data_IF_002218372476
#
_entry.id   IF_002218372476
#
_cell.length_a   1.000
_cell.length_b   1.000
_cell.length_c   1.000
_cell.angle_alpha   90.00
_cell.angle_beta   90.00
_cell.angle_gamma   90.00
#
_symmetry.space_group_name_H-M   'P 1'
#
loop_
_entity.id
_entity.type
_entity.pdbx_description
1 polymer ?
#
# COMPACT_ATOMS: atom_id res chain seq x y z
N UNK A 1 32.67 -44.17 27.84
CA UNK A 1 31.45 -43.49 27.83
C UNK A 1 30.49 -42.53 28.74
N UNK A 2 30.66 -41.96 29.42
CA UNK A 2 29.62 -41.21 30.86
C UNK A 2 28.28 -41.09 30.07
N UNK A 3 26.94 -40.99 30.67
CA UNK A 3 26.03 -40.18 30.56
C UNK A 3 25.88 -38.63 30.44
N UNK A 4 27.33 -37.89 30.96
CA UNK A 4 27.81 -36.56 31.26
C UNK A 4 27.96 -36.38 29.56
N UNK A 5 28.50 -37.03 28.69
CA UNK A 5 29.76 -37.09 27.50
C UNK A 5 28.40 -37.13 26.48
N UNK A 6 27.44 -37.99 26.77
CA UNK A 6 26.56 -37.86 25.34
C UNK A 6 25.40 -36.78 25.70
N UNK A 7 25.12 -36.25 26.27
CA UNK A 7 24.07 -35.18 26.80
C UNK A 7 25.07 -34.15 26.18
N UNK A 8 26.53 -34.03 26.55
CA UNK A 8 27.16 -32.47 25.55
C UNK A 8 27.42 -32.90 24.10
N UNK A 9 27.21 -33.91 23.81
CA UNK A 9 27.75 -34.67 22.41
C UNK A 9 25.92 -34.30 21.38
N UNK A 10 25.59 -34.61 22.51
CA UNK A 10 23.66 -33.71 22.09
C UNK A 10 23.35 -32.56 22.07
N UNK A 11 23.66 -31.73 22.66
CA UNK A 11 23.72 -30.53 22.79
C UNK A 11 24.40 -29.45 21.59
N UNK A 12 25.79 -30.37 21.41
CA UNK A 12 26.49 -29.21 20.67
C UNK A 12 25.99 -29.75 19.14
N UNK A 13 25.41 -31.08 18.55
CA UNK A 13 24.76 -31.03 17.57
C UNK A 13 23.53 -30.90 17.36
N UNK A 14 22.53 -30.65 18.24
CA UNK A 14 21.41 -29.48 18.04
C UNK A 14 21.66 -27.65 17.70
N UNK A 15 23.06 -27.56 18.87
CA UNK A 15 23.40 -26.34 18.54
C UNK A 15 24.34 -26.29 16.69
N UNK A 16 24.41 -26.99 16.48
CA UNK A 16 25.08 -27.09 14.82
C UNK A 16 23.93 -27.46 13.85
N UNK A 17 22.82 -27.98 13.78
CA UNK A 17 21.28 -27.87 13.50
C UNK A 17 20.86 -26.55 13.42
N UNK A 18 20.28 -26.00 14.44
CA UNK A 18 20.35 -24.42 14.34
C UNK A 18 20.83 -23.75 13.74
N UNK A 19 22.55 -23.82 13.80
CA UNK A 19 22.84 -22.74 13.10
C UNK A 19 23.11 -22.77 11.59
N UNK A 20 23.15 -24.13 11.36
CA UNK A 20 22.49 -24.75 9.83
C UNK A 20 21.95 -23.97 9.54
N UNK A 21 20.65 -24.30 9.95
CA UNK A 21 18.96 -24.06 9.46
C UNK A 21 18.72 -22.39 9.55
N UNK A 22 19.50 -22.12 10.57
CA UNK A 22 19.54 -20.08 10.26
C UNK A 22 20.32 -19.52 9.45
N UNK A 23 21.53 -20.22 8.62
CA UNK A 23 22.20 -19.86 7.80
C UNK A 23 21.45 -20.11 6.45
N UNK A 24 20.83 -21.30 6.24
CA UNK A 24 20.24 -21.73 5.18
C UNK A 24 18.83 -20.74 4.89
N UNK A 25 18.05 -20.41 5.83
CA UNK A 25 17.25 -19.01 6.18
C UNK A 25 17.63 -17.95 5.83
N UNK A 26 18.56 -16.98 6.35
CA UNK A 26 19.47 -16.22 6.01
C UNK A 26 20.05 -16.34 4.21
N UNK A 27 20.02 -17.15 3.90
CA UNK A 27 20.43 -17.34 2.47
C UNK A 27 19.12 -17.43 1.38
N UNK A 28 18.38 -18.44 2.21
CA UNK A 28 16.83 -18.22 1.37
C UNK A 28 16.22 -16.57 0.89
N UNK A 29 16.22 -16.12 2.30
CA UNK A 29 15.80 -14.41 2.58
C UNK A 29 16.85 -13.66 1.64
N UNK A 30 18.01 -13.44 2.07
CA UNK A 30 19.11 -13.02 0.58
C UNK A 30 18.96 -13.27 -0.66
N UNK A 31 18.28 -14.30 -1.25
CA UNK A 31 18.17 -14.75 -2.39
C UNK A 31 16.63 -14.65 -2.92
N UNK A 32 15.73 -14.21 -2.48
CA UNK A 32 14.19 -13.91 -2.28
C UNK A 32 14.11 -12.10 -2.57
N UNK A 33 15.08 -11.40 -1.26
CA UNK A 33 15.28 -10.30 -1.73
C UNK A 33 16.09 -9.88 -3.14
N UNK A 34 17.39 -10.44 -3.29
CA UNK A 34 18.12 -10.54 -4.72
C UNK A 34 17.12 -10.70 -5.79
N UNK A 35 16.29 -11.89 -6.14
CA UNK A 35 15.11 -11.85 -6.43
C UNK A 35 14.25 -11.31 -6.90
N UNK A 36 13.82 -10.36 -5.98
CA UNK A 36 12.55 -9.53 -5.71
C UNK A 36 13.50 -8.08 -6.27
N UNK A 37 14.50 -8.10 -6.23
CA UNK A 37 15.25 -6.75 -6.24
C UNK A 37 16.03 -7.00 -8.38
N UNK A 38 15.45 -8.08 -8.51
CA UNK A 38 16.43 -8.28 -9.81
C UNK A 38 14.98 -8.26 -10.53
N UNK A 39 14.07 -8.93 -10.13
CA UNK A 39 12.13 -8.84 -11.05
C UNK A 39 12.21 -7.59 -11.16
N UNK A 40 11.83 -6.38 -9.97
CA UNK A 40 11.68 -4.96 -9.93
C UNK A 40 12.62 -4.28 -10.75
N UNK A 41 13.57 -4.64 -11.10
CA UNK A 41 15.34 -4.29 -12.14
C UNK A 41 14.74 -4.27 -13.67
N UNK A 42 14.23 -5.53 -13.87
CA UNK A 42 13.87 -6.22 -15.21
C UNK A 42 12.35 -5.94 -15.38
N UNK A 43 11.18 -5.15 -14.73
CA UNK A 43 10.23 -4.91 -14.47
C UNK A 43 10.32 -3.21 -15.14
N UNK A 44 11.17 -2.68 -14.31
CA UNK A 44 11.67 -0.83 -14.82
C UNK A 44 12.45 -0.79 -16.00
N UNK A 45 13.55 -2.24 -15.92
CA UNK A 45 13.81 -1.77 -17.53
C UNK A 45 13.17 -2.19 -18.45
N UNK A 46 12.07 -2.94 -18.15
CA UNK A 46 11.32 -3.21 -19.28
C UNK A 46 10.21 -2.08 -19.45
N UNK A 47 9.75 -1.34 -18.45
CA UNK A 47 9.20 0.27 -18.26
C UNK A 47 9.56 1.40 -19.40
N UNK A 48 11.28 1.31 -18.81
CA UNK A 48 11.97 2.24 -19.36
C UNK A 48 12.51 1.97 -20.90
N UNK A 49 12.49 0.48 -21.65
CA UNK A 49 12.36 0.18 -22.64
C UNK A 49 11.12 1.10 -23.41
N UNK A 50 10.07 0.43 -22.58
CA UNK A 50 8.54 0.70 -23.45
C UNK A 50 8.04 2.04 -23.37
N UNK A 51 8.80 3.23 -23.04
CA UNK A 51 8.92 4.09 -22.38
C UNK A 51 9.41 4.70 -23.63
N UNK A 52 10.93 4.52 -23.55
CA UNK A 52 12.14 5.11 -24.50
C UNK A 52 11.70 5.04 -25.49
N UNK A 53 11.23 3.28 -26.14
CA UNK A 53 10.87 3.63 -27.55
C UNK A 53 9.22 4.32 -28.14
N UNK A 54 8.95 4.87 -26.99
CA UNK A 54 7.23 5.60 -27.30
C UNK A 54 8.30 7.29 -27.73
N UNK A 55 8.30 7.62 -28.79
CA UNK A 55 9.08 9.17 -29.39
C UNK A 55 8.61 10.16 -28.34
N UNK A 56 9.99 10.77 -28.10
CA UNK A 56 9.74 11.81 -27.68
C UNK A 56 8.70 12.71 -27.22
N UNK A 57 8.20 12.71 -26.77
CA UNK A 57 6.84 13.78 -25.89
C UNK A 57 7.11 13.66 -24.21
N UNK A 58 7.68 14.73 -23.64
CA UNK A 58 8.65 14.90 -22.39
C UNK A 58 7.02 14.97 -21.47
N UNK A 59 6.23 14.04 -21.62
CA UNK A 59 5.05 14.08 -20.54
C UNK A 59 5.34 13.69 -19.06
N UNK A 60 6.13 14.79 -18.15
CA UNK A 60 5.98 14.43 -16.96
C UNK A 60 4.67 14.09 -16.49
N UNK A 61 4.73 12.79 -16.06
CA UNK A 61 3.44 12.07 -15.44
C UNK A 61 2.73 13.28 -14.19
N UNK A 62 2.20 13.95 -14.79
CA UNK A 62 1.17 14.96 -14.01
C UNK A 62 0.41 13.98 -13.75
N UNK A 63 0.15 13.58 -12.22
CA UNK A 63 -1.07 12.62 -11.97
C UNK A 63 -2.46 14.00 -11.42
N UNK A 64 -3.17 14.16 -12.58
CA UNK A 64 -4.33 14.65 -12.39
C UNK A 64 -4.99 14.33 -11.61
N UNK A 65 -5.79 15.35 -10.64
CA UNK A 65 -6.50 15.18 -9.47
C UNK A 65 -7.87 14.36 -10.42
N UNK A 66 -8.52 13.37 -9.86
CA UNK A 66 -9.46 12.46 -10.44
C UNK A 66 -10.41 13.74 -10.27
N UNK A 67 -11.19 14.12 -11.85
CA UNK A 67 -12.38 14.89 -11.52
C UNK A 67 -13.62 14.66 -11.82
N UNK A 68 -13.52 13.23 -12.21
CA UNK A 68 -14.94 12.38 -12.59
C UNK A 68 -16.00 12.35 -11.35
N UNK A 69 -16.92 11.89 -11.35
CA UNK A 69 -18.13 11.23 -10.69
C UNK A 69 -17.46 10.93 -9.71
N UNK A 70 -17.83 11.46 -7.93
CA UNK A 70 -17.91 11.00 -7.05
C UNK A 70 -18.60 10.12 -5.60
N UNK A 71 -18.56 8.92 -5.48
CA UNK A 71 -19.67 8.54 -4.61
C UNK A 71 -18.97 9.21 -2.95
N UNK A 72 -19.61 8.60 -2.25
CA UNK A 72 -19.94 9.70 -0.25
C UNK A 72 -18.44 8.37 -0.46
N UNK A 73 -17.62 8.86 0.71
CA UNK A 73 -16.06 8.83 1.21
C UNK A 73 -16.92 8.36 2.92
N UNK A 74 -16.59 7.08 3.37
CA UNK A 74 -16.69 6.94 5.07
C UNK A 74 -15.23 6.53 5.32
N UNK A 75 -15.21 6.55 6.37
CA UNK A 75 -14.44 6.06 7.08
C UNK A 75 -14.87 4.95 8.34
N UNK A 76 -14.09 4.00 7.92
CA UNK A 76 -14.34 2.74 9.24
C UNK A 76 -13.61 2.51 10.37
N UNK A 77 -14.11 1.74 11.39
CA UNK A 77 -13.71 1.41 12.27
C UNK A 77 -12.17 0.92 12.15
N UNK A 78 -12.06 -0.04 11.36
CA UNK A 78 -11.17 -0.52 10.62
C UNK A 78 -9.92 0.23 10.30
N UNK A 79 -10.08 2.08 10.22
CA UNK A 79 -9.45 2.48 9.70
C UNK A 79 -9.04 2.71 8.15
N UNK A 80 -9.98 1.61 7.50
CA UNK A 80 -9.60 1.58 5.96
C UNK A 80 -11.32 2.63 5.78
N UNK A 81 -10.81 3.40 4.07
CA UNK A 81 -12.01 3.85 3.35
C UNK A 81 -12.57 3.44 2.45
N UNK A 82 -13.79 3.86 2.31
CA UNK A 82 -14.82 3.29 1.53
C UNK A 82 -15.71 4.13 1.06
N UNK A 83 -14.94 4.30 -0.79
CA UNK A 83 -15.83 5.36 -1.29
C UNK A 83 -16.81 4.04 -2.38
N UNK A 84 -18.32 4.36 -1.91
CA UNK A 84 -19.26 3.45 -2.66
C UNK A 84 -20.86 4.05 -2.77
N UNK A 85 -21.56 4.36 -3.69
CA UNK A 85 -22.71 5.09 -3.83
C UNK A 85 -23.67 4.36 -2.52
N UNK A 86 -24.31 4.70 -2.27
CA UNK A 86 -25.72 4.50 -1.07
C UNK A 86 -26.32 3.19 -1.39
N UNK A 87 -25.76 2.25 -0.71
CA UNK A 87 -26.73 0.84 -1.26
C UNK A 87 -26.29 0.05 -1.52
N UNK A 88 -25.03 0.00 -2.39
CA UNK A 88 -23.63 -0.60 -2.95
C UNK A 88 -22.97 -0.78 -2.04
N UNK A 89 -23.35 -2.09 -1.12
CA UNK A 89 -22.52 -3.04 -0.54
C UNK A 89 -21.25 -4.08 -1.52
N UNK A 90 -21.59 -4.68 -2.68
CA UNK A 90 -21.31 -5.44 -3.09
C UNK A 90 -21.29 -5.05 -4.71
N UNK A 91 -20.03 -5.82 -5.62
CA UNK A 91 -18.46 -6.21 -5.16
C UNK A 91 -17.71 -5.16 -4.36
N UNK A 92 -17.01 -6.30 -3.56
CA UNK A 92 -16.35 -5.12 -2.40
C UNK A 92 -14.75 -5.25 -3.47
N UNK A 93 -14.05 -4.35 -3.28
CA UNK A 93 -13.01 -4.19 -4.13
C UNK A 93 -12.47 -3.51 -3.22
N UNK A 94 -11.43 -4.40 -2.75
CA UNK A 94 -9.88 -3.69 -1.96
C UNK A 94 -8.81 -3.49 -2.53
N UNK A 95 -8.12 -2.16 -1.84
CA UNK A 95 -7.11 -2.06 -1.94
C UNK A 95 -6.06 -1.63 -1.15
N UNK A 96 -4.99 -2.61 -0.78
CA UNK A 96 -3.40 -2.60 -0.16
C UNK A 96 -2.44 -1.85 -0.86
N UNK A 97 -2.43 -0.91 0.06
CA UNK A 97 -1.58 -0.11 -0.49
C UNK A 97 -0.34 0.59 0.64
N UNK A 98 0.42 1.26 0.35
CA UNK A 98 1.68 1.70 1.19
C UNK A 98 2.21 3.10 0.81
N UNK A 99 2.13 4.46 1.05
CA UNK A 99 2.33 5.71 0.24
C UNK A 99 3.86 5.94 0.25
N UNK A 100 4.90 4.73 0.41
CA UNK A 100 6.11 4.89 -0.05
C UNK A 100 5.67 3.77 -1.07
N UNK A 101 5.26 2.89 -1.23
CA UNK A 101 5.44 2.17 -2.45
C UNK A 101 5.20 2.47 -3.81
N UNK A 102 6.43 2.84 -4.96
CA UNK A 102 6.42 2.84 -6.29
C UNK A 102 5.02 2.12 -7.35
N UNK A 103 5.08 1.06 -6.86
CA UNK A 103 3.87 0.16 -7.60
C UNK A 103 2.62 0.32 -7.12
N UNK A 104 2.18 1.30 -5.75
CA UNK A 104 0.94 1.48 -5.43
C UNK A 104 0.63 3.07 -5.98
N UNK A 105 2.13 3.87 -6.39
CA UNK A 105 1.60 5.29 -7.34
C UNK A 105 1.27 5.15 -9.00
N UNK A 106 2.21 4.02 -9.28
CA UNK A 106 2.12 3.41 -10.68
C UNK A 106 0.44 2.52 -10.71
N UNK A 107 -0.09 1.74 -9.69
CA UNK A 107 -1.12 1.41 -9.75
C UNK A 107 -2.29 2.55 -9.69
N UNK A 108 -2.48 3.79 -8.81
CA UNK A 108 -3.22 4.56 -8.58
C UNK A 108 -3.43 5.51 -9.81
N UNK A 109 -2.18 6.18 -10.70
CA UNK A 109 -2.07 6.61 -11.76
C UNK A 109 -2.50 5.60 -13.24
N UNK A 110 -2.71 4.67 -12.91
CA UNK A 110 -3.15 3.33 -13.97
C UNK A 110 -4.73 3.33 -13.97
N UNK A 111 -4.89 2.83 -12.91
CA UNK A 111 -6.29 2.03 -12.56
C UNK A 111 -6.86 3.22 -11.36
N UNK A 112 -6.69 3.97 -10.86
CA UNK A 112 -6.71 4.56 -9.71
C UNK A 112 -8.26 4.99 -10.02
N UNK A 113 -8.26 5.95 -11.22
CA UNK A 113 -9.34 6.48 -11.91
C UNK A 113 -10.53 6.07 -12.05
N UNK A 114 -9.90 4.49 -12.80
CA UNK A 114 -11.08 3.60 -13.54
C UNK A 114 -12.07 3.19 -12.07
N UNK A 115 -11.07 2.79 -10.74
CA UNK A 115 -11.75 2.00 -9.48
C UNK A 115 -12.43 2.86 -9.49
N UNK A 116 -12.40 4.40 -8.94
CA UNK A 116 -13.20 5.14 -8.62
C UNK A 116 -14.23 5.77 -9.16
N UNK A 117 -13.98 5.20 -10.58
CA UNK A 117 -15.29 5.71 -11.43
C UNK A 117 -16.12 4.63 -11.35
N UNK A 118 -15.89 3.05 -11.50
CA UNK A 118 -16.88 1.68 -11.03
C UNK A 118 -17.10 2.12 -9.52
N UNK A 119 -16.90 2.89 -8.70
CA UNK A 119 -17.55 3.04 -7.52
C UNK A 119 -18.30 4.27 -7.29
N UNK A 120 -18.21 5.33 -8.12
CA UNK A 120 -19.20 6.22 -8.72
C UNK A 120 -20.53 5.38 -9.24
N UNK A 121 -20.20 5.11 -10.77
CA UNK A 121 -21.42 3.62 -11.11
C UNK A 121 -21.87 2.83 -10.59
N UNK A 122 -21.92 3.08 -9.07
CA UNK A 122 -22.27 2.06 -8.30
C UNK A 122 -21.82 0.37 -8.45
N UNK A 123 -21.03 0.16 -9.12
CA UNK A 123 -20.44 -1.03 -9.68
C UNK A 123 -19.53 -2.22 -8.65
N UNK A 124 -19.15 -1.20 -7.48
CA UNK A 124 -18.07 -1.80 -6.68
C UNK A 124 -18.33 -1.18 -5.17
N UNK A 125 -17.96 -1.64 -3.95
CA UNK A 125 -18.16 -1.08 -3.04
C UNK A 125 -16.33 -0.90 -2.61
N UNK A 126 -15.41 0.12 -3.03
CA UNK A 126 -14.12 0.45 -3.24
C UNK A 126 -14.06 0.79 -1.68
N UNK A 127 -12.57 0.46 -1.23
CA UNK A 127 -12.35 -0.10 0.20
C UNK A 127 -11.02 0.20 -0.22
N UNK A 128 -10.44 1.17 0.41
CA UNK A 128 -8.46 2.09 0.28
C UNK A 128 -8.73 1.10 1.79
N UNK A 129 -7.41 0.41 1.79
CA UNK A 129 -6.76 -0.37 3.12
C UNK A 129 -5.31 0.01 2.98
N UNK A 130 -4.91 1.42 3.50
CA UNK A 130 -3.25 2.06 3.36
C UNK A 130 -2.85 1.45 4.56
N UNK A 131 -1.47 0.61 4.66
CA UNK A 131 -0.88 0.17 5.76
C UNK A 131 0.70 0.59 5.57
N UNK A 132 1.66 0.08 6.50
CA UNK A 132 2.97 0.14 6.72
C UNK A 132 3.47 -1.42 6.44
N UNK A 133 3.76 -1.32 4.96
CA UNK A 133 4.80 -2.76 4.84
C UNK A 133 6.27 -2.44 5.10
N UNK A 134 6.73 -1.28 4.73
CA UNK A 134 8.39 -1.30 4.84
C UNK A 134 9.01 -1.39 6.27
N UNK A 135 10.27 -2.01 6.68
CA UNK A 135 10.74 -1.68 7.62
C UNK A 135 12.12 -0.96 8.05
N UNK A 136 12.37 -0.84 7.21
CA UNK A 136 13.73 0.04 6.82
C UNK A 136 13.71 1.24 6.80
N UNK A 137 15.02 2.42 7.71
CA UNK A 137 14.28 3.56 7.22
C UNK A 137 15.01 4.25 5.97
N UNK A 138 14.64 5.17 5.43
CA UNK A 138 14.11 6.12 6.01
C UNK A 138 12.44 5.82 5.51
N UNK A 139 12.47 4.84 4.47
CA UNK A 139 11.25 4.17 4.30
C UNK A 139 9.85 3.75 5.41
N UNK A 140 10.12 3.17 5.98
CA UNK A 140 9.45 2.61 7.31
C UNK A 140 8.29 4.24 7.79
N UNK A 141 9.45 5.42 8.22
CA UNK A 141 9.22 6.35 8.62
C UNK A 141 8.30 6.67 8.09
N UNK A 142 8.99 7.20 6.80
CA UNK A 142 7.63 7.67 5.86
C UNK A 142 6.60 7.18 5.19
N UNK A 143 6.81 5.14 5.40
CA UNK A 143 5.41 5.11 5.38
C UNK A 143 4.47 5.28 6.83
N UNK A 144 4.76 5.07 7.76
CA UNK A 144 4.34 5.47 8.92
C UNK A 144 3.54 6.37 9.07
N UNK A 145 4.38 7.75 8.69
CA UNK A 145 3.80 8.80 8.89
C UNK A 145 2.93 9.33 7.47
N UNK A 146 2.90 8.74 6.78
CA UNK A 146 1.84 8.99 5.61
C UNK A 146 1.01 8.52 6.10
N UNK A 147 0.56 7.07 6.29
CA UNK A 147 -0.34 6.01 7.00
C UNK A 147 -1.25 7.18 8.00
N UNK A 148 -0.51 7.86 9.14
CA UNK A 148 -0.67 8.20 10.05
C UNK A 148 -1.58 9.73 9.88
N UNK A 149 -1.24 10.58 8.62
CA UNK A 149 -1.63 11.83 8.42
C UNK A 149 -2.99 11.40 8.00
N UNK A 150 -3.35 10.46 6.70
CA UNK A 150 -4.20 9.68 6.26
C UNK A 150 -5.70 9.39 7.10
N UNK A 151 -5.21 9.03 8.35
CA UNK A 151 -6.25 8.61 9.67
C UNK A 151 -6.83 10.10 9.88
N UNK A 152 -5.37 11.13 10.46
CA UNK A 152 -5.60 12.37 10.43
C UNK A 152 -6.95 13.14 9.40
N UNK A 153 -7.11 12.85 8.86
CA UNK A 153 -7.96 13.50 7.45
C UNK A 153 -9.13 13.43 7.59
N UNK A 154 -10.15 14.26 7.76
CA UNK A 154 -11.63 13.97 7.52
C UNK A 154 -12.35 13.12 6.23
N UNK A 155 -13.10 12.25 6.27
CA UNK A 155 -12.90 11.54 5.35
C UNK A 155 -13.56 11.87 3.83
N UNK A 156 -14.50 12.68 3.84
CA UNK A 156 -14.68 13.77 2.84
C UNK A 156 -13.17 14.12 1.68
N UNK A 157 -12.41 14.35 2.73
CA UNK A 157 -11.24 15.05 1.94
C UNK A 157 -9.82 13.79 1.97
N UNK A 158 -10.26 13.00 1.97
CA UNK A 158 -9.37 11.76 2.39
C UNK A 158 -8.68 11.50 0.91
N UNK A 159 -9.67 11.33 -0.02
CA UNK A 159 -9.10 10.78 -1.46
C UNK A 159 -8.16 12.06 -1.87
N UNK A 160 -8.45 13.45 -1.33
CA UNK A 160 -7.81 14.61 -2.11
C UNK A 160 -6.23 14.66 -1.43
N UNK A 161 -6.38 13.74 -0.28
CA UNK A 161 -5.11 13.83 0.72
C UNK A 161 -3.99 12.60 0.26
N UNK A 162 -5.06 11.55 -0.42
CA UNK A 162 -4.68 10.18 -0.46
C UNK A 162 -3.72 10.86 -1.67
N UNK A 163 -4.50 11.18 -3.11
CA UNK A 163 -3.47 11.84 -4.28
C UNK A 163 -2.43 12.53 -4.08
N UNK A 164 -2.22 13.75 -2.80
CA UNK A 164 -1.53 14.42 -2.98
C UNK A 164 -0.31 13.48 -1.89
N UNK A 165 -0.10 12.66 -1.26
CA UNK A 165 0.53 11.83 -0.87
C UNK A 165 1.45 11.06 -1.75
N UNK A 166 0.70 10.23 -3.09
CA UNK A 166 1.41 9.73 -3.78
C UNK A 166 2.09 10.65 -4.93
N UNK A 167 1.38 11.54 -5.10
CA UNK A 167 1.91 13.00 -5.81
C UNK A 167 3.43 13.29 -5.57
N UNK A 168 3.36 13.69 -4.17
CA UNK A 168 4.56 13.97 -3.43
C UNK A 168 5.31 12.80 -3.02
N UNK A 169 4.52 11.68 -3.41
CA UNK A 169 5.73 10.45 -3.00
C UNK A 169 7.10 10.84 -2.98
N UNK A 170 8.20 10.60 -1.88
CA UNK A 170 9.67 10.80 -2.12
C UNK A 170 9.73 9.67 -2.95
N UNK A 171 11.25 9.29 -3.51
CA UNK A 171 12.13 8.43 -4.27
C UNK A 171 12.33 7.31 -3.04
N UNK A 172 12.32 6.05 -3.47
CA UNK A 172 13.03 5.22 -2.44
C UNK A 172 14.40 5.60 -1.80
N UNK A 173 14.23 5.25 -0.37
CA UNK A 173 16.10 5.56 0.26
C UNK A 173 16.47 7.16 0.54
N UNK A 174 15.01 8.22 0.14
CA UNK A 174 14.96 9.23 0.32
C UNK A 174 14.22 9.79 2.00
N UNK A 175 14.59 10.35 2.65
CA UNK A 175 13.70 11.33 3.69
C UNK A 175 12.49 11.77 3.06
N UNK A 176 11.10 11.62 3.21
CA UNK A 176 9.87 12.41 2.91
C UNK A 176 8.84 12.37 4.01
N UNK A 177 8.21 13.22 3.60
CA UNK A 177 6.91 13.09 4.13
C UNK A 177 7.17 13.64 5.27
N UNK A 178 7.92 15.41 5.92
CA UNK A 178 7.90 15.81 6.69
C UNK A 178 6.99 15.87 7.11
N UNK A 179 6.68 16.04 8.41
CA UNK A 179 5.36 16.82 9.62
C UNK A 179 4.35 18.03 9.01
N UNK A 180 5.84 19.02 8.83
CA UNK A 180 5.82 20.07 7.87
C UNK A 180 4.82 20.40 6.53
N UNK A 181 4.91 19.20 5.99
CA UNK A 181 4.57 19.18 4.10
C UNK A 181 3.35 18.63 4.45
N UNK A 182 3.15 17.07 5.63
CA UNK A 182 1.99 16.62 5.81
C UNK A 182 0.83 17.32 6.43
N UNK A 183 1.17 18.10 7.54
CA UNK A 183 0.27 19.47 7.81
C UNK A 183 0.03 20.36 7.01
N UNK A 184 0.74 20.48 5.90
CA UNK A 184 0.52 21.89 5.05
C UNK A 184 -0.47 21.53 3.89
N UNK A 185 -0.18 20.20 3.06
CA UNK A 185 -0.96 19.52 2.51
C UNK A 185 -2.62 19.46 2.71
N UNK A 186 -2.45 19.22 4.31
CA UNK A 186 -4.07 19.09 4.85
C UNK A 186 -4.66 20.11 4.78
N UNK A 187 -4.22 21.76 4.84
CA UNK A 187 -4.73 22.84 5.04
C UNK A 187 -5.05 23.36 3.68
N UNK A 188 -3.85 22.78 2.82
CA UNK A 188 -4.24 23.21 1.26
C UNK A 188 -5.52 22.75 0.54
N UNK A 189 -6.01 21.36 1.06
CA UNK A 189 -6.83 20.77 1.00
C UNK A 189 -8.14 21.07 1.89
N UNK A 190 -8.61 22.06 2.88
CA UNK A 190 -9.12 23.08 3.48
C UNK A 190 -9.45 22.09 4.23
N UNK A 191 -8.37 21.07 5.33
CA UNK A 191 -8.69 20.53 6.66
C UNK A 191 -8.85 21.88 7.53
N UNK A 192 -9.67 22.26 8.31
CA UNK A 192 -9.49 23.20 9.10
C UNK A 192 -9.49 22.91 10.55
N UNK A 193 -10.01 21.44 10.68
CA UNK A 193 -9.89 20.78 12.28
C UNK A 193 -8.89 21.19 13.06
N UNK A 194 -8.74 22.21 14.22
CA UNK A 194 -7.59 22.50 15.52
C UNK A 194 -6.77 20.88 15.57
N UNK A 195 -7.69 19.72 15.44
CA UNK A 195 -6.91 18.73 15.83
C UNK A 195 -5.73 17.84 15.09
N UNK A 196 -6.40 18.41 13.97
CA UNK A 196 -5.38 17.58 12.91
C UNK A 196 -4.05 18.02 12.83
N UNK A 197 -3.40 19.07 13.16
CA UNK A 197 -1.89 19.01 12.97
C UNK A 197 -1.51 18.52 13.98
N UNK A 198 -2.05 18.23 15.88
CA UNK A 198 -2.03 17.91 16.34
C UNK A 198 -1.58 16.68 16.28
N UNK A 199 -2.46 16.15 15.58
CA UNK A 199 -2.57 14.12 15.84
C UNK A 199 -1.80 14.23 14.28
N UNK A 200 -1.23 14.56 13.58
CA UNK A 200 -0.26 14.48 12.39
C UNK A 200 1.18 14.65 13.08
N UNK A 201 1.47 15.96 13.74
CA UNK A 201 2.59 15.84 14.64
C UNK A 201 3.31 14.69 15.44
N UNK A 202 2.22 14.82 16.91
CA UNK A 202 2.11 13.74 17.17
C UNK A 202 2.35 12.20 17.60
N UNK A 203 1.79 11.81 15.97
CA UNK A 203 1.73 10.56 15.63
C UNK A 203 0.10 9.92 16.42
N UNK A 204 -0.44 10.70 16.31
CA UNK A 204 -1.64 9.97 17.04
C UNK A 204 -2.48 8.95 16.79
N UNK A 205 -2.36 8.68 15.52
CA UNK A 205 -2.62 7.58 14.88
C UNK A 205 -1.88 6.23 14.53
N UNK A 206 -0.72 6.51 15.24
CA UNK A 206 0.54 5.37 15.31
C UNK A 206 0.02 3.94 15.84
N UNK A 207 -1.01 3.76 16.69
CA UNK A 207 -1.49 2.79 17.06
C UNK A 207 -2.32 1.83 15.91
N UNK A 208 -3.36 3.02 15.65
CA UNK A 208 -4.02 2.11 14.62
C UNK A 208 -3.32 1.95 13.26
N UNK A 209 -2.53 2.51 12.86
CA UNK A 209 -1.67 1.96 11.58
C UNK A 209 -1.01 1.01 11.93
N UNK A 210 -0.90 0.56 13.15
CA UNK A 210 -0.17 -0.93 13.55
C UNK A 210 -1.01 -2.04 13.88
N UNK A 211 -2.00 -1.79 13.82
CA UNK A 211 -3.48 -3.02 13.88
C UNK A 211 -3.97 -2.63 12.41
N UNK A 212 -4.00 -1.60 11.66
CA UNK A 212 -4.03 -1.75 10.15
C UNK A 212 -2.90 -2.80 9.52
N UNK A 213 -1.81 -2.54 9.63
CA UNK A 213 -0.39 -3.18 9.48
C UNK A 213 -0.64 -5.18 9.64
N UNK A 214 -1.14 -4.87 10.77
CA UNK A 214 -1.13 -6.28 11.28
C UNK A 214 -2.82 -7.13 10.51
N UNK A 215 -3.42 -6.59 10.60
CA UNK A 215 -4.64 -7.21 9.69
C UNK A 215 -4.24 -7.54 8.67
N UNK A 216 -3.75 -6.37 7.78
CA UNK A 216 -2.99 -6.64 6.36
C UNK A 216 -2.09 -8.11 6.21
N UNK A 217 -1.39 -8.25 7.34
CA UNK A 217 -0.11 -9.18 7.07
C UNK A 217 -0.84 -10.21 7.37
N UNK A 218 -1.42 -10.52 8.55
CA UNK A 218 -1.57 -11.41 9.46
C UNK A 218 -2.87 -12.24 9.40
N UNK A 219 -3.88 -11.79 9.10
CA UNK A 219 -5.11 -11.78 8.54
C UNK A 219 -5.59 -11.47 7.24
N UNK A 220 -5.00 -11.34 6.04
CA UNK A 220 -5.08 -10.52 4.82
C UNK A 220 -3.96 -11.63 3.76
N UNK A 221 -3.02 -11.83 5.20
CA UNK A 221 -1.85 -12.34 4.06
C UNK A 221 -1.57 -11.81 2.75
N UNK A 222 -1.15 -10.31 3.03
CA UNK A 222 -0.73 -9.22 2.28
C UNK A 222 1.02 -9.61 2.01
N UNK A 223 1.24 -9.98 0.83
CA UNK A 223 3.18 -10.25 1.10
C UNK A 223 3.60 -9.27 -0.14
N UNK A 224 2.82 -8.31 -0.79
CA UNK A 224 3.41 -6.77 -1.24
C UNK A 224 2.29 -6.45 -1.41
N UNK A 225 2.90 -4.73 -2.22
CA UNK A 225 2.02 -3.73 -2.37
C UNK A 225 2.04 -3.52 -3.69
N UNK A 226 1.10 -3.19 -4.61
CA UNK A 226 0.22 -3.04 -4.45
C UNK A 226 -0.53 -4.17 -4.34
N UNK A 227 -1.60 -4.72 -3.38
CA UNK A 227 -2.38 -5.90 -3.98
C UNK A 227 -4.52 -5.78 -3.79
N UNK A 228 -4.34 -6.06 -4.52
CA UNK A 228 -5.99 -5.81 -4.52
C UNK A 228 -6.98 -7.26 -4.41
N UNK A 229 -7.98 -6.99 -3.84
CA UNK A 229 -9.09 -8.09 -3.92
C UNK A 229 -10.30 -7.67 -4.49
N UNK A 230 -11.22 -8.96 -5.23
CA UNK A 230 -12.30 -8.59 -5.14
C UNK A 230 -13.33 -9.81 -4.58
N UNK A 231 -14.04 -9.46 -3.60
CA UNK A 231 -14.85 -10.16 -2.92
C UNK A 231 -13.80 -10.93 -2.06
N UNK A 232 -12.69 -10.94 -1.69
CA UNK A 232 -12.18 -11.55 -0.89
C UNK A 232 -10.87 -12.04 -1.78
N UNK A 233 -11.35 -12.42 -2.91
CA UNK A 233 -10.21 -13.08 -3.58
C UNK A 233 -9.49 -12.38 -4.42
N UNK A 234 -8.59 -12.49 -4.07
CA UNK A 234 -6.79 -11.67 -4.77
C UNK A 234 -7.09 -11.68 -6.55
N UNK A 235 -6.94 -10.36 -6.96
CA UNK A 235 -7.10 -10.03 -8.46
C UNK A 235 -5.89 -9.46 -9.21
N UNK A 236 -5.40 -9.62 -10.10
CA UNK A 236 -4.27 -9.48 -10.74
C UNK A 236 -5.20 -8.74 -12.17
N UNK A 237 -5.37 -7.49 -11.84
CA UNK A 237 -5.99 -7.09 -12.63
C UNK A 237 -4.53 -5.99 -13.20
N UNK A 238 -3.96 -5.41 -14.52
CA UNK A 238 -3.13 -4.92 -15.02
C UNK A 238 -3.61 -3.61 -16.10
N UNK A 239 -4.48 -4.11 -16.63
CA UNK A 239 -5.25 -2.56 -17.41
C UNK A 239 -6.50 -3.04 -17.12
N UNK A 240 -7.43 -1.56 -17.79
CA UNK A 240 -8.49 -1.13 -17.17
C UNK A 240 -9.79 -1.92 -17.50
N UNK A 241 -9.60 -2.83 -18.91
CA UNK A 241 -10.32 -3.67 -19.13
C UNK A 241 -10.17 -5.20 -18.28
N UNK A 242 -9.27 -5.19 -17.84
CA UNK A 242 -9.49 -6.71 -17.01
C UNK A 242 -9.81 -6.33 -15.87
N UNK A 243 -9.78 -4.90 -14.93
CA UNK A 243 -10.31 -4.40 -13.90
C UNK A 243 -12.19 -4.59 -14.04
N UNK A 244 -12.40 -3.72 -15.12
CA UNK A 244 -13.45 -3.58 -15.73
C UNK A 244 -14.53 -5.21 -15.89
N UNK A 245 -13.66 -6.24 -16.50
CA UNK A 245 -14.40 -7.14 -16.87
C UNK A 245 -14.50 -8.07 -15.48
N UNK A 246 -13.19 -7.98 -14.19
CA UNK A 246 -13.81 -8.58 -12.76
C UNK A 246 -14.54 -8.16 -12.37
N UNK A 247 -14.92 -6.89 -12.30
CA UNK A 247 -16.12 -6.20 -11.67
C UNK A 247 -17.28 -6.78 -12.20
N UNK A 248 -17.50 -6.92 -13.50
CA UNK A 248 -18.85 -7.23 -14.29
C UNK A 248 -19.00 -8.48 -14.25
N UNK A 249 -18.35 -9.79 -13.62
CA UNK A 249 -18.31 -10.99 -13.61
C UNK A 249 -18.71 -11.03 -12.35
N UNK A 250 -18.06 -10.31 -11.62
CA UNK A 250 -18.90 -10.43 -10.09
C UNK A 250 -20.12 -10.13 -9.75
N UNK A 251 -20.49 -8.78 -10.14
CA UNK A 251 -21.90 -8.13 -9.84
C UNK A 251 -23.06 -8.81 -10.95
N UNK A 252 -21.83 -9.38 -11.88
CA UNK A 252 -23.00 -10.61 -12.33
C UNK A 252 -24.00 -11.83 -11.90
N UNK A 253 -23.24 -12.19 -10.69
CA UNK A 253 -23.96 -13.25 -9.75
C UNK A 253 -24.74 -13.11 -8.73
#
# INVERSE_FOLDING_TARGET
MSKADRTRTAREKLAAERAAQAARDRRTRLLMIVLGVVFAAVVVAIVVVLVANRGDNGAKVTATPYSGPSAPVTRNADGSVTMAKAGVTKPVLEVFEDFQCPGCKALEASLGGTMRQLAAEGKVSLVYRPFHLFQQEPLSGNSERGANAALCVPADKWLSYHDTLYKAQPEEGKTGFSEDDLVKWGHQLGVTDANFEPCVRKMQKKAQVAEMTKYALETRKVQGTPTLFLDGKQLNATTKDDLTKAVQQAGGR
#
